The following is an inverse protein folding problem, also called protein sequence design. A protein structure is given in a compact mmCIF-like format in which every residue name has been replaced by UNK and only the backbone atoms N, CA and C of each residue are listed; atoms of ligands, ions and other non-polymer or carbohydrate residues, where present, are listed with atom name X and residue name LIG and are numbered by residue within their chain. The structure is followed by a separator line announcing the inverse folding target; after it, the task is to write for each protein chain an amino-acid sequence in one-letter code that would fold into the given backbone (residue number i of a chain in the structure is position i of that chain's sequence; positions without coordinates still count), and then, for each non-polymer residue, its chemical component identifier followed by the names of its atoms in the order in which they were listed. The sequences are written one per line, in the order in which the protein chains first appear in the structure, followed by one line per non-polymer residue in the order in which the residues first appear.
data_IF_050367763865
#
_entry.id   IF_050367763865
#
_cell.length_a   1.000
_cell.length_b   1.000
_cell.length_c   1.000
_cell.angle_alpha   90.00
_cell.angle_beta   90.00
_cell.angle_gamma   90.00
#
_symmetry.space_group_name_H-M   'P 1'
#
loop_
_entity.id
_entity.type
_entity.pdbx_description
1 polymer ?
#
# COMPACT_ATOMS: atom_id res chain seq x y z
N UNK A 1 -27.47 23.37 13.25
CA UNK A 1 -27.22 23.34 11.96
C UNK A 1 -25.95 23.88 11.51
N UNK A 2 -25.78 25.10 11.19
CA UNK A 2 -24.83 25.87 10.55
C UNK A 2 -23.53 25.68 11.45
N UNK A 3 -23.88 25.74 12.33
CA UNK A 3 -22.28 25.65 13.48
C UNK A 3 -21.58 24.20 13.31
N UNK A 4 -22.77 23.06 12.92
CA UNK A 4 -22.08 21.81 13.32
C UNK A 4 -21.54 21.73 11.57
N UNK A 5 -21.85 22.18 10.87
CA UNK A 5 -21.82 22.14 8.94
C UNK A 5 -20.06 23.01 9.38
N UNK A 6 -19.61 23.86 10.01
CA UNK A 6 -18.82 24.90 10.13
C UNK A 6 -17.40 23.67 10.69
N UNK A 7 -17.92 23.35 11.84
CA UNK A 7 -17.26 22.17 12.72
C UNK A 7 -16.95 21.08 11.56
N UNK A 8 -17.59 20.45 10.77
CA UNK A 8 -17.45 19.61 9.72
C UNK A 8 -16.63 19.91 8.83
N UNK A 9 -16.80 21.07 8.07
CA UNK A 9 -15.84 21.46 7.47
C UNK A 9 -14.56 22.04 7.36
N UNK A 10 -14.44 22.62 8.93
CA UNK A 10 -13.04 22.60 9.46
C UNK A 10 -12.20 21.33 9.59
N UNK A 11 -12.90 20.42 9.55
CA UNK A 11 -12.49 19.02 9.91
C UNK A 11 -11.68 18.18 8.24
N UNK A 12 -12.91 18.47 7.79
CA UNK A 12 -12.56 18.02 5.91
C UNK A 12 -11.52 18.84 5.43
N UNK A 13 -11.48 20.12 5.72
CA UNK A 13 -10.52 20.98 5.11
C UNK A 13 -8.75 20.40 5.53
N UNK A 14 -8.67 19.88 6.59
CA UNK A 14 -7.51 19.44 7.50
C UNK A 14 -7.31 18.03 7.37
N UNK A 15 -8.38 17.32 7.07
CA UNK A 15 -8.15 15.95 6.70
C UNK A 15 -8.64 15.61 5.20
N UNK A 16 -10.02 15.78 4.73
CA UNK A 16 -10.36 15.56 3.77
C UNK A 16 -10.29 16.02 2.03
N UNK A 17 -9.97 17.22 2.21
CA UNK A 17 -9.39 18.07 1.03
C UNK A 17 -7.95 18.78 1.34
N UNK A 18 -7.01 17.74 2.06
CA UNK A 18 -5.76 18.24 2.49
C UNK A 18 -4.86 18.15 1.35
N UNK A 19 -4.54 18.96 0.80
CA UNK A 19 -3.41 19.55 -0.47
C UNK A 19 -2.09 19.10 0.25
N UNK A 20 -1.55 18.92 1.36
CA UNK A 20 -0.69 18.32 2.25
C UNK A 20 -0.39 16.52 2.25
N UNK A 21 -1.34 15.91 2.54
CA UNK A 21 -1.75 14.73 2.56
C UNK A 21 -1.40 13.54 1.16
N UNK A 22 -1.44 14.26 -0.10
CA UNK A 22 -0.64 13.57 -1.04
C UNK A 22 0.83 13.36 -1.49
N UNK A 23 1.17 14.79 -0.84
CA UNK A 23 2.82 14.93 -0.51
C UNK A 23 3.09 14.37 0.47
N UNK A 24 2.91 13.90 1.54
CA UNK A 24 3.06 13.52 2.71
C UNK A 24 2.39 11.59 2.32
N UNK A 25 2.44 11.15 1.46
CA UNK A 25 2.37 9.82 0.63
C UNK A 25 3.56 9.57 0.03
N UNK A 26 4.08 10.74 -0.78
CA UNK A 26 4.74 10.39 -1.68
C UNK A 26 5.88 10.47 -1.35
N UNK A 27 6.76 10.78 -0.35
CA UNK A 27 7.41 11.26 1.24
C UNK A 27 7.35 10.02 1.41
N UNK A 28 6.59 9.42 1.93
CA UNK A 28 6.80 8.17 2.40
C UNK A 28 7.26 7.32 1.59
N UNK A 29 6.67 6.93 0.37
CA UNK A 29 7.06 5.95 -0.67
C UNK A 29 8.26 6.33 -1.16
N UNK A 30 9.06 7.65 -1.00
CA UNK A 30 10.23 7.62 -1.48
C UNK A 30 11.04 7.76 -0.82
N UNK A 31 10.85 7.94 0.65
CA UNK A 31 11.65 7.27 1.74
C UNK A 31 12.01 5.99 1.36
N UNK A 32 11.14 5.25 1.90
CA UNK A 32 11.08 3.40 1.85
C UNK A 32 12.05 3.25 0.23
N UNK A 33 11.83 3.99 -0.46
CA UNK A 33 12.27 3.17 -1.81
C UNK A 33 13.89 3.66 -1.88
N UNK A 34 14.00 4.99 -1.65
CA UNK A 34 15.81 5.12 -1.29
C UNK A 34 15.81 4.27 -0.06
N UNK A 35 15.41 3.91 1.19
CA UNK A 35 15.82 3.26 2.12
C UNK A 35 15.92 1.85 1.74
N UNK A 36 15.37 1.02 1.38
CA UNK A 36 15.19 0.06 0.67
C UNK A 36 16.41 -0.36 -0.54
N UNK A 37 16.73 0.93 -0.58
CA UNK A 37 17.56 0.12 -2.14
C UNK A 37 16.70 -0.01 -3.60
N UNK A 38 15.87 0.52 -3.97
CA UNK A 38 14.43 0.91 -5.04
C UNK A 38 14.06 -0.83 -4.76
N UNK A 39 13.77 -1.46 -3.92
CA UNK A 39 12.65 -2.52 -4.08
C UNK A 39 11.90 -3.22 -5.15
N UNK A 40 11.61 -2.01 -5.44
CA UNK A 40 10.72 -2.30 -6.48
C UNK A 40 11.32 -3.00 -7.79
N UNK A 41 12.25 -2.53 -8.40
CA UNK A 41 13.42 -3.19 -9.12
C UNK A 41 13.50 -4.19 -8.92
N UNK A 42 14.29 -4.26 -7.48
CA UNK A 42 15.52 -5.39 -6.91
C UNK A 42 14.36 -6.77 -7.10
N UNK A 43 13.11 -6.69 -6.46
CA UNK A 43 12.41 -7.94 -6.14
C UNK A 43 11.21 -8.27 -7.40
N UNK A 44 11.23 -7.41 -7.99
CA UNK A 44 10.62 -7.13 -9.13
C UNK A 44 10.33 -9.02 -9.92
N UNK A 45 11.63 -9.24 -10.32
CA UNK A 45 11.67 -10.88 -10.81
C UNK A 45 11.18 -11.83 -10.00
N UNK A 46 11.75 -11.67 -8.18
CA UNK A 46 11.07 -12.83 -7.25
C UNK A 46 9.56 -12.78 -7.11
N UNK A 47 9.30 -11.60 -7.08
CA UNK A 47 7.89 -11.66 -7.10
C UNK A 47 6.81 -12.53 -7.77
N UNK A 48 7.32 -12.07 -8.58
CA UNK A 48 6.90 -13.03 -10.06
C UNK A 48 6.99 -14.59 -9.78
N UNK A 49 8.17 -14.96 -9.37
CA UNK A 49 8.44 -16.50 -9.33
C UNK A 49 7.53 -16.97 -7.94
N UNK A 50 7.56 -15.91 -7.05
CA UNK A 50 6.77 -16.58 -5.82
C UNK A 50 5.37 -16.56 -5.99
N UNK A 51 4.68 -15.82 -6.83
CA UNK A 51 2.88 -15.65 -7.63
C UNK A 51 2.93 -16.71 -8.18
N UNK A 52 3.83 -16.99 -9.18
CA UNK A 52 3.44 -18.50 -9.73
C UNK A 52 3.84 -19.75 -9.30
N UNK A 53 3.65 -19.72 -7.83
CA UNK A 53 3.85 -20.48 -6.88
C UNK A 53 5.15 -21.88 -7.32
N UNK A 54 6.20 -21.14 -7.76
CA UNK A 54 7.51 -21.47 -7.64
C UNK A 54 8.44 -22.19 -6.68
N UNK A 55 8.36 -21.39 -6.05
CA UNK A 55 8.22 -21.85 -4.29
C UNK A 55 7.18 -22.16 -2.64
N UNK A 56 5.99 -23.09 -3.65
CA UNK A 56 5.26 -23.16 -2.98
C UNK A 56 5.38 -24.87 -2.47
N UNK A 57 5.21 -24.68 -1.00
CA UNK A 57 5.10 -26.26 -0.25
C UNK A 57 4.26 -26.74 0.07
N UNK A 58 4.03 -28.34 -0.36
CA UNK A 58 2.66 -28.68 0.18
C UNK A 58 2.67 -28.76 1.82
N UNK A 59 2.99 -28.11 2.52
CA UNK A 59 3.21 -28.30 4.31
C UNK A 59 3.34 -26.39 4.68
N UNK A 60 3.01 -25.87 3.29
CA UNK A 60 3.08 -24.25 4.00
C UNK A 60 1.02 -24.07 4.52
N UNK A 61 1.09 -23.27 5.36
CA UNK A 61 0.22 -23.14 6.12
C UNK A 61 -0.44 -21.81 5.53
N UNK A 62 -1.56 -22.09 4.82
CA UNK A 62 -2.66 -20.83 3.85
C UNK A 62 -3.58 -21.29 3.44
N UNK A 63 -4.65 -20.49 3.51
CA UNK A 63 -5.82 -21.24 3.24
C UNK A 63 -6.28 -20.88 1.26
N UNK A 64 -5.11 -20.35 0.47
CA UNK A 64 -5.09 -19.85 -1.00
C UNK A 64 -4.06 -19.60 -1.13
N UNK A 65 -3.62 -19.71 -2.74
CA UNK A 65 -2.18 -20.09 -3.38
C UNK A 65 -1.98 -18.23 -3.32
N UNK A 66 -1.08 -18.07 -3.25
CA UNK A 66 0.03 -17.05 -3.40
C UNK A 66 -0.57 -16.19 -4.46
N UNK A 67 -0.86 -17.06 -5.79
CA UNK A 67 -1.30 -15.98 -6.45
C UNK A 67 -3.32 -15.70 -6.75
N UNK A 68 -4.07 -16.56 -5.69
CA UNK A 68 -5.42 -15.87 -5.65
C UNK A 68 -5.53 -14.43 -4.46
N UNK A 69 -4.40 -15.32 -3.25
CA UNK A 69 -3.97 -13.75 -2.71
C UNK A 69 -4.17 -12.25 -3.17
N UNK A 70 -2.93 -12.54 -3.88
CA UNK A 70 -2.65 -11.43 -5.01
C UNK A 70 -3.59 -10.74 -5.58
N UNK A 71 -4.54 -12.04 -6.00
CA UNK A 71 -5.96 -11.37 -6.90
C UNK A 71 -7.03 -10.67 -6.24
N UNK A 72 -6.76 -11.04 -4.77
CA UNK A 72 -7.61 -10.15 -4.04
C UNK A 72 -7.71 -9.28 -3.14
N UNK A 73 -6.13 -8.83 -3.15
CA UNK A 73 -5.41 -7.49 -2.42
C UNK A 73 -5.44 -6.19 -3.32
#
# INVERSE_FOLDING_TARGET
MQQLNEILSLIDSYIGSSVWFPYALLGTGLFFTIYLGFPQIRYFRFAFKVVKGKFDKQDDEGDTSHFQALTTA
#
